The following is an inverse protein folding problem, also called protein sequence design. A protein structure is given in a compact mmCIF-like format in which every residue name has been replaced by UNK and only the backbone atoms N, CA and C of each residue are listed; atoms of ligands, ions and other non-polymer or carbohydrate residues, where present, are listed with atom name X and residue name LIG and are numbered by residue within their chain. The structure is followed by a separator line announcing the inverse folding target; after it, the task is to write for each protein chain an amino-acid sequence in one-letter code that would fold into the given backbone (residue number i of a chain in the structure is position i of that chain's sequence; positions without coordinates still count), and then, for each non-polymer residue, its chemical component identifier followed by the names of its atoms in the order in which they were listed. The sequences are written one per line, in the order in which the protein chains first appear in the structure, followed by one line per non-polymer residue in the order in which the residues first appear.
data_IF_642863001545
#
_entry.id   IF_642863001545
#
_cell.length_a   1.000
_cell.length_b   1.000
_cell.length_c   1.000
_cell.angle_alpha   90.00
_cell.angle_beta   90.00
_cell.angle_gamma   90.00
#
_symmetry.space_group_name_H-M   'P 1'
#
loop_
_entity.id
_entity.type
_entity.pdbx_description
1 polymer ?
#
# COMPACT_ATOMS: atom_id res chain seq x y z
N UNK A 1 1.44 -4.84 7.86
CA UNK A 1 1.54 -5.75 8.13
C UNK A 1 0.27 -6.20 8.93
N UNK A 2 -0.25 -7.84 8.23
CA UNK A 2 -1.32 -8.23 9.38
C UNK A 2 -0.13 -10.05 10.21
N UNK A 3 -0.87 -9.66 11.71
CA UNK A 3 -0.26 -10.36 12.58
C UNK A 3 -1.42 -11.23 13.64
N UNK A 4 -1.22 -12.68 13.18
CA UNK A 4 -1.92 -13.38 14.45
C UNK A 4 -1.07 -14.31 14.90
N UNK A 5 -1.06 -14.46 16.68
CA UNK A 5 -0.04 -15.17 17.05
C UNK A 5 -0.65 -16.54 16.80
N UNK A 6 -1.86 -17.06 16.96
CA UNK A 6 -2.41 -18.32 17.17
C UNK A 6 -4.00 -18.70 16.86
N UNK A 7 -3.95 -18.75 15.13
CA UNK A 7 -5.41 -19.26 14.68
C UNK A 7 -5.16 -19.69 13.47
N UNK A 8 -5.67 -20.93 13.02
CA UNK A 8 -6.13 -21.62 11.75
C UNK A 8 -7.28 -20.95 11.39
N UNK A 9 -8.18 -19.93 11.92
CA UNK A 9 -9.44 -19.09 11.06
C UNK A 9 -8.68 -18.15 9.73
N UNK A 10 -9.32 -17.70 8.64
CA UNK A 10 -8.91 -17.59 7.80
C UNK A 10 -8.57 -15.56 8.18
N UNK A 11 -7.84 -15.40 8.67
CA UNK A 11 -7.25 -14.10 9.49
C UNK A 11 -7.15 -12.97 8.18
N UNK A 12 -7.42 -13.51 6.59
CA UNK A 12 -6.08 -12.46 5.57
C UNK A 12 -7.82 -12.48 4.40
N UNK A 13 -8.85 -13.27 4.91
CA UNK A 13 -10.31 -12.55 3.51
C UNK A 13 -11.04 -11.88 4.58
N UNK A 14 -10.80 -12.14 5.54
CA UNK A 14 -12.19 -11.62 6.63
C UNK A 14 -11.60 -9.80 7.35
N UNK A 15 -9.96 -9.90 7.58
CA UNK A 15 -9.73 -8.51 7.52
C UNK A 15 -9.39 -7.56 7.15
N UNK A 16 -9.29 -7.86 6.16
CA UNK A 16 -8.64 -6.60 4.83
C UNK A 16 -9.36 -6.91 3.56
N UNK A 17 -10.48 -6.55 3.35
CA UNK A 17 -11.08 -6.46 1.51
C UNK A 17 -9.94 -6.88 0.98
N UNK A 18 -9.36 -7.76 -0.06
CA UNK A 18 -8.52 -7.63 -0.75
C UNK A 18 -8.58 -9.54 -1.52
N UNK A 19 -7.70 -9.02 -2.41
CA UNK A 19 -7.85 -10.12 -3.38
C UNK A 19 -6.30 -11.47 -3.02
N UNK A 20 -6.32 -12.48 -2.55
CA UNK A 20 -5.15 -12.85 -2.77
C UNK A 20 -4.30 -13.19 -4.12
N UNK A 21 -3.02 -12.60 -4.15
CA UNK A 21 -2.55 -12.88 -5.42
C UNK A 21 -0.97 -14.03 -5.18
N UNK A 22 -1.05 -14.65 -6.33
CA UNK A 22 0.36 -15.63 -6.22
C UNK A 22 1.79 -15.04 -6.42
N UNK A 23 2.73 -14.49 -5.50
CA UNK A 23 3.77 -14.01 -5.53
C UNK A 23 4.93 -14.50 -6.41
N UNK A 24 4.58 -15.58 -6.96
CA UNK A 24 5.76 -15.78 -8.75
C UNK A 24 4.86 -15.28 -9.42
N UNK A 25 3.84 -15.20 -9.78
CA UNK A 25 3.29 -14.55 -11.45
C UNK A 25 2.96 -13.04 -10.78
N UNK A 26 2.86 -12.36 -9.95
CA UNK A 26 2.27 -11.32 -9.80
C UNK A 26 3.17 -10.13 -10.29
N UNK A 27 2.43 -9.45 -10.92
CA UNK A 27 2.79 -7.82 -12.11
C UNK A 27 3.14 -7.03 -11.49
N UNK A 28 1.80 -6.79 -10.12
CA UNK A 28 1.92 -5.15 -9.15
C UNK A 28 2.90 -5.19 -8.50
N UNK A 29 2.38 -4.33 -7.75
CA UNK A 29 3.82 -3.24 -6.46
C UNK A 29 3.77 -4.94 -5.95
N UNK A 30 5.75 -5.19 -5.31
CA UNK A 30 5.55 -6.11 -4.38
C UNK A 30 5.55 -5.86 -2.69
N UNK A 31 6.00 -4.97 -2.72
CA UNK A 31 6.16 -4.84 -0.89
C UNK A 31 7.50 -4.79 -0.78
N UNK A 32 8.10 -5.67 -1.20
CA UNK A 32 9.82 -6.39 -1.31
C UNK A 32 9.26 -7.58 -0.84
N UNK A 33 8.00 -8.04 -0.79
CA UNK A 33 7.99 -10.04 -0.71
C UNK A 33 8.82 -10.37 -2.38
N UNK A 34 9.40 -11.68 -2.18
CA UNK A 34 9.92 -12.15 -3.05
C UNK A 34 9.18 -13.37 -4.17
N UNK A 35 9.33 -13.26 -5.29
CA UNK A 35 8.80 -14.22 -6.36
C UNK A 35 9.38 -15.90 -6.40
N UNK A 36 10.27 -16.14 -5.73
CA UNK A 36 11.16 -17.43 -5.47
C UNK A 36 10.66 -18.23 -4.44
N UNK A 37 9.40 -17.46 -3.77
CA UNK A 37 8.71 -17.84 -2.42
C UNK A 37 9.72 -17.84 -1.11
N UNK A 38 9.87 -17.50 -1.26
CA UNK A 38 10.60 -17.13 0.28
C UNK A 38 10.28 -16.48 1.10
N UNK A 39 9.73 -15.85 0.99
CA UNK A 39 8.53 -14.75 1.53
C UNK A 39 6.95 -15.09 1.15
N UNK A 40 6.80 -16.68 1.20
CA UNK A 40 5.06 -17.14 1.23
C UNK A 40 4.87 -17.60 -0.55
N UNK A 41 4.06 -18.19 -0.59
CA UNK A 41 3.66 -18.70 -2.04
C UNK A 41 2.49 -17.00 -2.40
N UNK A 42 1.18 -16.71 -1.42
CA UNK A 42 0.53 -15.69 -1.42
C UNK A 42 0.45 -14.63 -0.60
N UNK A 43 -0.12 -13.63 -1.00
CA UNK A 43 -0.71 -12.35 -0.01
C UNK A 43 -1.90 -11.84 -0.51
N UNK A 44 -2.44 -11.25 0.50
CA UNK A 44 -3.37 -10.33 0.19
C UNK A 44 -2.80 -9.07 -0.52
N UNK A 45 -3.72 -8.74 -1.33
CA UNK A 45 -3.63 -7.08 -2.49
C UNK A 45 -4.54 -6.71 -2.73
N UNK A 46 -4.62 -5.70 -2.76
CA UNK A 46 -5.17 -4.29 -3.28
C UNK A 46 -5.17 -3.70 -3.94
N UNK A 47 -5.48 -3.22 -5.02
CA UNK A 47 -5.35 -2.01 -5.92
C UNK A 47 -6.45 -1.57 -6.46
N UNK A 48 -6.14 0.20 -6.70
CA UNK A 48 -7.36 1.00 -7.63
C UNK A 48 -6.22 1.56 -8.82
N UNK A 49 -6.77 2.46 -9.38
CA UNK A 49 -6.29 3.26 -10.57
C UNK A 49 -5.22 3.85 -9.45
N UNK A 50 -5.33 4.97 -8.39
CA UNK A 50 -4.21 5.55 -7.41
C UNK A 50 -3.68 4.47 -6.43
N UNK A 51 -3.57 3.61 -6.11
CA UNK A 51 -2.65 3.00 -5.03
C UNK A 51 -3.01 1.64 -5.27
N UNK A 52 -1.79 1.06 -4.67
CA UNK A 52 -1.36 -0.29 -4.51
C UNK A 52 -0.81 -0.66 -3.21
N UNK A 53 -1.38 -1.59 -2.61
CA UNK A 53 -1.52 -2.39 -1.35
C UNK A 53 -1.28 -3.55 -1.00
N UNK A 54 0.04 -4.11 -0.50
CA UNK A 54 0.60 -5.46 -0.22
C UNK A 54 0.61 -5.58 1.01
N UNK A 55 0.03 -6.68 1.31
CA UNK A 55 -0.15 -6.89 2.75
C UNK A 55 1.05 -8.21 3.46
N UNK A 56 1.91 -8.18 4.60
CA UNK A 56 2.90 -8.67 4.91
C UNK A 56 1.86 -9.09 6.08
N UNK A 57 1.55 -10.96 5.82
CA UNK A 57 0.93 -11.66 6.86
C UNK A 57 1.68 -12.56 7.56
N UNK A 58 1.92 -12.57 8.34
CA UNK A 58 3.11 -13.25 9.69
C UNK A 58 2.21 -14.66 9.56
N UNK A 59 1.46 -14.98 9.28
CA UNK A 59 0.90 -16.74 8.74
C UNK A 59 0.91 -17.32 7.71
N UNK A 60 1.64 -16.44 6.70
CA UNK A 60 1.47 -16.77 4.90
C UNK A 60 3.27 -16.64 4.32
N UNK A 61 3.59 -16.10 5.54
CA UNK A 61 5.14 -16.42 5.28
C UNK A 61 5.85 -17.62 5.93
N UNK A 62 6.93 -18.30 5.04
CA UNK A 62 7.18 -19.42 5.92
C UNK A 62 7.80 -19.93 7.36
N UNK A 63 7.57 -20.68 7.93
CA UNK A 63 8.27 -21.03 9.09
C UNK A 63 9.59 -22.21 9.36
N UNK A 64 9.26 -23.48 8.26
CA UNK A 64 10.17 -24.21 8.69
C UNK A 64 11.92 -24.25 8.95
N UNK A 65 12.38 -23.01 8.35
CA UNK A 65 14.33 -22.81 8.87
C UNK A 65 14.29 -22.04 10.33
N UNK A 66 15.40 -22.02 10.85
CA UNK A 66 16.14 -21.44 12.03
C UNK A 66 16.01 -20.24 11.83
N UNK A 67 16.09 -19.52 10.80
CA UNK A 67 15.85 -18.16 10.35
C UNK A 67 14.77 -17.59 10.25
N UNK A 68 13.28 -18.52 9.73
CA UNK A 68 11.95 -18.07 9.13
C UNK A 68 11.29 -16.62 10.24
N UNK A 69 12.01 -16.67 11.53
CA UNK A 69 11.98 -15.78 12.71
C UNK A 69 12.67 -14.35 12.18
N UNK A 70 13.49 -14.07 11.89
CA UNK A 70 14.13 -13.27 11.30
C UNK A 70 13.92 -12.64 9.76
N UNK A 71 13.59 -13.78 9.00
CA UNK A 71 13.30 -13.55 7.64
C UNK A 71 11.66 -13.07 7.31
N UNK A 72 10.80 -12.96 8.58
CA UNK A 72 9.46 -12.85 9.15
C UNK A 72 9.76 -11.12 9.41
N UNK A 73 10.40 -11.12 10.56
CA UNK A 73 10.51 -9.57 11.07
C UNK A 73 11.18 -8.58 10.19
N UNK A 74 12.22 -9.24 9.02
CA UNK A 74 12.84 -8.52 8.40
C UNK A 74 11.38 -7.84 7.33
N UNK A 75 10.16 -8.03 7.24
CA UNK A 75 8.75 -7.49 6.62
C UNK A 75 8.43 -6.46 7.02
N UNK A 76 8.05 -7.84 8.60
CA UNK A 76 7.03 -7.05 9.55
C UNK A 76 7.51 -6.12 10.25
N UNK A 77 9.16 -5.99 10.81
CA UNK A 77 9.39 -5.72 11.47
C UNK A 77 9.62 -3.82 11.37
N UNK A 78 9.71 -3.89 9.72
CA UNK A 78 9.49 -2.40 8.76
C UNK A 78 8.45 -1.59 8.46
N UNK A 79 7.99 -2.52 8.84
CA UNK A 79 5.94 -1.52 8.17
C UNK A 79 6.03 -0.68 9.25
N UNK A 80 5.33 0.73 8.66
CA UNK A 80 4.67 1.48 9.59
C UNK A 80 3.44 1.56 10.31
N UNK A 81 2.85 0.52 9.55
CA UNK A 81 0.96 -0.08 10.16
C UNK A 81 1.42 -1.19 9.84
N UNK A 82 0.81 -1.66 11.35
CA UNK A 82 0.47 -2.92 11.84
C UNK A 82 -1.03 -3.05 12.25
N UNK A 83 -1.29 -4.24 11.48
CA UNK A 83 -2.89 -4.33 11.86
C UNK A 83 -2.73 -5.96 12.60
N UNK A 84 -3.07 -6.19 13.70
CA UNK A 84 -3.46 -7.12 14.56
C UNK A 84 -4.49 -7.94 14.83
N UNK A 85 -4.14 -9.13 14.45
CA UNK A 85 -5.60 -9.80 14.91
C UNK A 85 -5.30 -10.57 16.40
N UNK A 86 -5.99 -10.24 17.45
CA UNK A 86 -5.97 -10.86 18.97
C UNK A 86 -7.02 -11.27 19.37
N UNK A 87 -7.13 -12.62 19.48
CA UNK A 87 -8.17 -13.27 20.26
C UNK A 87 -7.80 -13.40 21.97
N UNK A 88 -6.97 -12.71 22.22
CA UNK A 88 -6.76 -12.52 24.04
C UNK A 88 -7.54 -11.51 24.40
N UNK A 89 -8.42 -11.68 25.72
CA UNK A 89 -8.92 -10.28 26.40
C UNK A 89 -8.20 -9.89 26.75
N UNK A 90 -6.72 -9.27 26.76
CA UNK A 90 -5.90 -8.69 27.41
C UNK A 90 -5.68 -7.49 26.06
N UNK A 91 -5.44 -6.28 26.59
CA UNK A 91 -4.56 -5.33 25.64
C UNK A 91 -3.53 -5.53 25.20
N UNK A 92 -3.23 -5.58 24.20
CA UNK A 92 -2.39 -5.93 22.98
C UNK A 92 -0.86 -4.44 23.32
N UNK A 93 0.13 -5.41 23.75
CA UNK A 93 1.53 -4.48 24.38
C UNK A 93 2.53 -4.23 23.31
N UNK A 94 2.31 -2.84 22.74
CA UNK A 94 3.41 -2.04 21.78
C UNK A 94 4.66 -3.42 21.77
N UNK A 95 5.23 -3.75 22.40
CA UNK A 95 6.61 -4.10 22.76
C UNK A 95 6.66 -5.73 22.17
N UNK A 96 5.32 -6.39 21.50
CA UNK A 96 5.74 -7.80 21.27
C UNK A 96 6.24 -7.99 20.04
N UNK A 97 6.51 -6.79 19.16
CA UNK A 97 7.14 -6.72 17.93
C UNK A 97 8.59 -6.36 18.34
N UNK A 98 9.65 -6.11 18.20
CA UNK A 98 10.53 -5.75 18.37
C UNK A 98 10.79 -4.85 17.19
N UNK A 99 10.19 -3.57 17.13
CA UNK A 99 10.64 -2.80 15.81
C UNK A 99 10.70 -1.23 16.68
N UNK A 100 11.61 -0.54 16.01
CA UNK A 100 11.34 0.96 16.18
C UNK A 100 10.81 2.05 15.38
N UNK A 101 9.76 0.76 14.59
CA UNK A 101 8.71 1.25 13.48
C UNK A 101 7.32 0.91 13.85
N UNK A 102 6.01 0.72 13.61
CA UNK A 102 4.86 0.44 13.89
C UNK A 102 4.40 1.33 14.54
N UNK A 103 4.66 2.45 13.73
CA UNK A 103 3.99 3.63 14.31
C UNK A 103 2.67 3.97 14.97
N UNK A 104 2.25 2.94 13.61
CA UNK A 104 0.54 2.78 14.31
C UNK A 104 -0.11 1.42 13.96
N UNK A 105 -0.85 0.69 15.20
CA UNK A 105 -1.29 -0.17 15.30
C UNK A 105 -2.69 -0.14 15.20
N UNK A 106 -3.24 -1.06 14.91
CA UNK A 106 -5.23 -1.14 14.47
C UNK A 106 -5.03 -2.50 14.88
N UNK A 107 -5.23 -3.05 16.14
CA UNK A 107 -5.96 -4.27 16.92
C UNK A 107 -7.30 -4.30 17.18
N UNK A 108 -7.04 -5.57 16.47
CA UNK A 108 -8.70 -6.54 16.13
C UNK A 108 -9.35 -7.29 17.04
N UNK A 109 -10.03 -7.14 17.89
CA UNK A 109 -10.77 -7.72 18.78
C UNK A 109 -12.09 -8.62 18.63
N UNK A 110 -12.37 -10.11 18.20
CA UNK A 110 -12.92 -10.66 18.13
C UNK A 110 -14.23 -10.72 19.56
N UNK A 111 -15.29 -10.24 19.16
CA UNK A 111 -16.83 -10.03 20.13
C UNK A 111 -18.24 -10.99 19.79
N UNK A 112 -19.03 -10.92 20.39
CA UNK A 112 -20.01 -12.22 19.99
C UNK A 112 -20.35 -10.99 19.20
N UNK A 113 -21.68 -11.88 18.37
CA UNK A 113 -22.74 -11.61 17.62
C UNK A 113 -21.96 -10.36 16.04
N UNK A 114 -20.87 -11.47 15.52
CA UNK A 114 -20.25 -11.14 14.87
C UNK A 114 -19.59 -9.46 14.61
N UNK A 115 -18.96 -8.65 15.74
CA UNK A 115 -18.95 -7.45 16.37
C UNK A 115 -17.50 -7.56 16.28
N UNK A 116 -16.61 -6.64 16.69
CA UNK A 116 -15.30 -6.55 16.81
C UNK A 116 -15.19 -5.35 17.54
N UNK A 117 -13.98 -5.19 18.23
CA UNK A 117 -13.70 -4.16 18.86
C UNK A 117 -12.89 -3.67 18.20
N UNK A 118 -12.30 -2.73 18.12
CA UNK A 118 -10.76 -1.97 17.11
C UNK A 118 -10.04 -0.83 18.43
N UNK A 119 -9.35 -1.53 18.75
CA UNK A 119 -7.99 -0.22 19.67
C UNK A 119 -6.98 -0.06 18.95
N UNK A 120 -7.05 1.78 18.67
CA UNK A 120 -5.90 1.83 18.01
C UNK A 120 -4.72 2.55 18.81
N UNK A 121 -3.35 2.29 18.49
CA UNK A 121 -2.39 2.95 19.18
C UNK A 121 -1.33 3.40 18.09
N UNK A 122 -1.37 4.71 18.75
CA UNK A 122 -0.09 5.46 17.69
C UNK A 122 0.52 6.39 18.53
N UNK A 123 1.72 6.85 17.36
CA UNK A 123 3.03 7.62 18.03
C UNK A 123 1.96 9.18 18.06
N UNK A 124 2.33 10.12 19.21
CA UNK A 124 1.89 11.54 19.45
C UNK A 124 2.05 12.24 17.81
N UNK A 125 2.87 12.06 17.66
CA UNK A 125 3.71 13.24 15.90
C UNK A 125 2.67 12.69 15.05
N UNK A 126 1.93 11.34 14.60
CA UNK A 126 0.82 11.20 13.29
C UNK A 126 -0.11 11.32 13.91
N UNK A 127 -0.65 12.40 12.59
CA UNK A 127 -1.64 13.16 12.38
C UNK A 127 -3.02 12.07 12.48
N UNK A 128 -4.22 12.76 12.50
CA UNK A 128 -5.45 12.04 12.62
C UNK A 128 -5.73 11.53 11.01
N UNK A 129 -6.18 10.09 11.47
CA UNK A 129 -6.64 9.44 10.22
C UNK A 129 -7.80 8.43 10.76
N UNK A 130 -8.44 8.33 9.43
CA UNK A 130 -9.83 7.00 10.24
C UNK A 130 -9.97 6.36 8.46
N UNK A 131 -10.88 5.35 8.78
CA UNK A 131 -12.42 5.89 9.38
C UNK A 131 -12.56 5.33 10.31
N UNK A 132 -11.63 4.85 10.76
CA UNK A 132 -11.91 4.04 12.33
C UNK A 132 -10.85 4.76 13.09
N UNK A 133 -11.53 4.72 14.69
CA UNK A 133 -10.88 5.33 15.77
C UNK A 133 -10.57 4.35 16.80
N UNK A 134 -9.96 4.90 17.85
CA UNK A 134 -9.64 4.10 19.52
C UNK A 134 -11.00 4.09 20.19
N UNK A 135 -11.46 2.41 20.55
CA UNK A 135 -12.85 2.12 20.78
C UNK A 135 -14.08 1.56 19.82
N UNK A 136 -13.15 1.70 19.12
CA UNK A 136 -14.74 1.83 17.51
C UNK A 136 -15.38 0.16 18.07
N UNK A 137 -16.64 -0.18 17.68
CA UNK A 137 -16.75 -1.32 17.51
C UNK A 137 -17.18 -1.80 16.43
N UNK A 138 -17.23 -2.49 15.54
CA UNK A 138 -17.64 -2.19 13.82
C UNK A 138 -18.42 -4.37 13.49
N UNK A 139 -19.36 -4.07 12.59
CA UNK A 139 -19.79 -4.99 12.29
C UNK A 139 -18.82 -5.86 11.31
N UNK A 140 -19.09 -7.14 11.36
CA UNK A 140 -17.78 -8.25 10.58
C UNK A 140 -18.02 -7.88 9.13
N UNK A 141 -19.40 -7.11 8.20
CA UNK A 141 -19.61 -7.32 7.18
C UNK A 141 -18.69 -6.24 6.84
N UNK A 142 -18.68 -4.87 7.59
CA UNK A 142 -17.95 -3.46 7.16
C UNK A 142 -16.75 -3.80 7.60
N UNK A 143 -16.16 -4.56 8.63
CA UNK A 143 -14.42 -5.00 8.99
C UNK A 143 -13.80 -4.63 8.26
N UNK A 144 -13.78 -5.23 7.04
CA UNK A 144 -12.84 -5.49 6.30
C UNK A 144 -12.01 -4.43 5.34
N UNK A 145 -12.98 -3.65 5.39
CA UNK A 145 -13.22 -2.64 4.49
C UNK A 145 -12.74 -0.78 5.37
N UNK A 146 -13.40 -1.02 6.00
CA UNK A 146 -13.13 0.03 7.54
C UNK A 146 -11.52 -0.33 7.89
N UNK A 147 -11.00 -1.22 8.16
CA UNK A 147 -9.74 -1.51 8.65
C UNK A 147 -8.48 -1.35 7.24
N UNK A 148 -8.90 -1.63 6.19
CA UNK A 148 -8.22 -1.51 5.09
C UNK A 148 -7.98 0.20 4.86
N UNK A 149 -8.82 0.63 4.76
CA UNK A 149 -9.37 2.45 4.41
C UNK A 149 -8.32 3.55 5.34
N UNK A 150 -8.48 2.28 7.25
CA UNK A 150 -7.92 3.24 7.85
C UNK A 150 -6.33 3.16 7.83
N UNK A 151 -5.62 2.19 7.54
CA UNK A 151 -4.85 1.64 7.13
C UNK A 151 -3.95 2.48 6.22
N UNK A 152 -4.36 2.34 5.56
CA UNK A 152 -4.28 3.49 3.81
C UNK A 152 -4.17 4.88 4.20
N UNK A 153 -4.92 5.71 5.00
CA UNK A 153 -4.93 6.78 5.70
C UNK A 153 -3.83 6.81 6.51
N UNK A 154 -4.07 5.84 7.44
CA UNK A 154 -2.65 6.22 8.60
C UNK A 154 -1.31 6.32 7.40
N UNK A 155 -1.13 5.38 6.64
CA UNK A 155 0.35 5.69 5.89
C UNK A 155 0.31 7.15 5.43
N UNK A 156 -0.47 7.50 4.97
CA UNK A 156 -1.03 8.80 4.20
C UNK A 156 -0.24 9.82 5.28
N UNK A 157 -1.23 9.59 6.74
CA UNK A 157 -0.90 10.62 7.60
C UNK A 157 0.81 10.57 7.87
N UNK A 158 1.61 9.35 8.07
CA UNK A 158 2.68 8.96 8.44
C UNK A 158 3.93 9.81 7.22
N UNK A 159 3.62 9.41 5.94
CA UNK A 159 4.26 10.23 4.98
C UNK A 159 4.00 11.76 5.10
N UNK A 160 2.82 12.28 5.78
CA UNK A 160 2.89 14.20 5.67
C UNK A 160 3.89 14.39 6.55
N UNK A 161 4.51 13.37 7.52
CA UNK A 161 5.53 14.11 8.27
C UNK A 161 7.03 14.26 7.54
N UNK A 162 7.11 13.66 6.61
CA UNK A 162 8.34 13.63 5.79
C UNK A 162 8.47 14.84 5.09
N UNK A 163 10.14 15.59 5.72
CA UNK A 163 9.85 16.69 5.17
C UNK A 163 9.75 16.93 3.58
N UNK A 164 9.56 18.03 2.99
CA UNK A 164 9.45 18.05 1.22
C UNK A 164 8.46 16.38 0.40
N UNK A 165 7.97 15.68 1.36
CA UNK A 165 7.40 14.79 1.07
C UNK A 165 6.27 15.54 -0.24
N UNK A 166 6.28 15.12 -1.65
CA UNK A 166 5.29 15.72 -2.17
C UNK A 166 4.39 14.66 -2.23
N UNK A 167 2.59 14.56 -2.27
CA UNK A 167 1.61 14.08 -2.93
C UNK A 167 2.31 13.29 -4.20
N UNK A 168 1.25 12.40 -4.89
CA UNK A 168 1.84 11.73 -5.91
C UNK A 168 1.17 12.48 -6.97
N UNK A 169 0.07 13.03 -6.78
CA UNK A 169 -0.42 14.03 -7.91
C UNK A 169 0.56 15.46 -8.15
N UNK A 170 1.17 15.55 -7.17
CA UNK A 170 1.52 16.64 -7.47
C UNK A 170 3.54 16.74 -8.14
N UNK A 171 4.09 15.09 -8.20
CA UNK A 171 4.75 14.50 -8.41
C UNK A 171 4.93 13.98 -10.25
N UNK A 172 3.04 13.59 -10.36
CA UNK A 172 2.44 13.35 -11.25
C UNK A 172 2.98 14.78 -12.48
N UNK A 173 2.26 15.88 -11.56
CA UNK A 173 1.98 16.93 -12.39
C UNK A 173 3.39 17.48 -13.22
N UNK A 174 4.16 17.29 -11.59
CA UNK A 174 5.65 17.80 -12.69
C UNK A 174 6.36 16.88 -13.48
N UNK A 175 6.34 15.62 -13.26
CA UNK A 175 6.67 14.79 -14.88
C UNK A 175 6.03 14.99 -15.30
N UNK A 176 4.68 15.30 -15.94
CA UNK A 176 3.49 15.67 -17.27
C UNK A 176 4.57 17.24 -17.87
N UNK A 177 4.68 17.93 -16.63
CA UNK A 177 5.20 19.23 -17.21
C UNK A 177 6.81 19.39 -17.56
N UNK A 178 7.69 18.68 -17.22
CA UNK A 178 8.67 18.08 -17.69
C UNK A 178 8.65 17.16 -18.79
N UNK A 179 7.82 16.40 -19.43
CA UNK A 179 7.55 15.90 -20.48
C UNK A 179 7.04 16.88 -21.38
N UNK A 180 6.25 18.03 -21.54
CA UNK A 180 6.06 18.73 -21.86
C UNK A 180 7.09 19.71 -22.48
N UNK A 181 7.96 20.07 -21.33
CA UNK A 181 8.80 20.91 -21.87
C UNK A 181 10.23 20.65 -22.57
N UNK A 182 10.00 19.20 -22.91
CA UNK A 182 10.97 18.51 -23.69
C UNK A 182 11.01 18.09 -24.61
N UNK A 183 9.41 17.80 -24.79
CA UNK A 183 8.72 17.25 -25.84
C UNK A 183 7.81 17.86 -26.61
N UNK A 184 7.66 19.17 -26.56
CA UNK A 184 6.70 20.31 -27.27
C UNK A 184 7.91 20.00 -28.38
N UNK A 185 6.96 20.18 -29.56
CA UNK A 185 7.42 20.15 -31.21
C UNK A 185 6.84 21.78 -31.12
N UNK A 186 7.22 22.71 -31.92
CA UNK A 186 6.44 24.04 -32.23
C UNK A 186 6.13 23.58 -33.79
N UNK A 187 4.44 22.74 -33.72
CA UNK A 187 3.93 22.46 -34.73
C UNK A 187 2.41 23.21 -34.94
N UNK A 188 2.19 23.29 -35.64
CA UNK A 188 0.33 23.68 -35.94
C UNK A 188 -0.64 22.56 -35.51
N UNK A 189 -1.66 22.97 -35.49
CA UNK A 189 -2.85 21.67 -35.67
C UNK A 189 -2.48 20.99 -36.98
N UNK A 190 -2.51 21.59 -37.61
CA UNK A 190 -3.01 21.04 -39.03
C UNK A 190 -1.35 20.68 -39.66
N UNK A 191 -0.46 21.07 -39.08
CA UNK A 191 0.97 20.45 -39.29
C UNK A 191 0.80 18.69 -38.85
N UNK A 192 0.14 18.71 -37.29
CA UNK A 192 -0.01 17.78 -36.61
C UNK A 192 -0.97 16.99 -37.21
N UNK A 193 -2.05 17.08 -37.46
CA UNK A 193 -2.93 16.41 -37.72
C UNK A 193 -2.66 15.92 -39.25
N UNK A 194 -2.00 16.48 -40.54
CA UNK A 194 -1.50 16.11 -41.29
C UNK A 194 -0.64 14.69 -41.32
N UNK A 195 0.17 14.94 -40.54
CA UNK A 195 1.24 13.77 -39.62
C UNK A 195 0.22 12.60 -39.52
N UNK A 196 -0.47 13.15 -38.37
CA UNK A 196 -1.50 11.81 -38.13
C UNK A 196 -2.28 11.09 -38.72
N UNK A 197 -2.79 11.93 -39.83
CA UNK A 197 -3.41 11.04 -41.29
C UNK A 197 -3.02 10.64 -42.64
N UNK A 198 -1.58 11.55 -42.77
CA UNK A 198 -0.51 10.88 -43.35
C UNK A 198 0.74 10.82 -43.01
N UNK A 199 1.03 9.61 -42.44
CA UNK A 199 2.60 9.63 -41.62
C UNK A 199 3.60 9.77 -42.74
N UNK A 200 3.92 10.39 -43.32
CA UNK A 200 5.05 10.66 -44.22
C UNK A 200 6.30 11.37 -43.92
N UNK A 201 7.79 11.08 -43.75
CA UNK A 201 9.00 11.70 -43.34
C UNK A 201 9.15 13.11 -43.36
N UNK A 202 8.72 14.23 -42.65
CA UNK A 202 8.94 15.64 -42.88
C UNK A 202 10.45 15.54 -43.65
N UNK A 203 10.37 16.56 -44.71
CA UNK A 203 11.31 17.26 -45.55
C UNK A 203 11.48 18.47 -44.90
N UNK A 204 11.80 19.03 -44.01
CA UNK A 204 12.05 20.71 -44.04
C UNK A 204 12.49 21.41 -45.34
N UNK A 205 11.41 21.78 -45.77
CA UNK A 205 11.38 22.86 -46.77
C UNK A 205 12.79 24.15 -46.29
N UNK A 206 13.90 24.09 -46.92
CA UNK A 206 14.53 25.23 -46.74
C UNK A 206 13.97 26.61 -46.52
N UNK A 207 14.10 27.76 -44.96
CA UNK A 207 13.53 28.80 -45.03
C UNK A 207 13.96 29.42 -46.40
N UNK A 208 12.65 30.30 -47.03
CA UNK A 208 13.18 31.48 -48.62
C UNK A 208 13.87 32.52 -47.61
N UNK A 209 14.91 32.90 -47.33
CA UNK A 209 15.75 34.20 -46.82
C UNK A 209 15.74 35.19 -48.21
N UNK A 210 14.64 35.59 -48.11
CA UNK A 210 14.78 36.74 -49.25
C UNK A 210 15.68 37.66 -49.33
N UNK A 211 15.79 37.74 -50.58
CA UNK A 211 16.65 38.74 -51.26
C UNK A 211 16.85 40.03 -50.68
#
# INVERSE_FOLDING_TARGET
MLNSKHSTVPATRKTVSSIPVNLTNHCGFMGGLQKNKSTGLTTPYFATSTVEVMFHVSTRMPSDSDDSLTKKLRHLGNDEVHIVWSEHTRDYRRGIIPTEFGDVLIVIYPMKNHMFSIQIMKKPEVPFFGPLFDGAIVNGKILPIMVRATAINASRALKSLIPLYQNFYEERARYLQTIVQHHLEPTTFEDFAAQVFCPAPYHHLPSETDH
#
